data_IF_442079415718
#
_entry.id   IF_442079415718
#
_cell.length_a   1.000
_cell.length_b   1.000
_cell.length_c   1.000
_cell.angle_alpha   90.00
_cell.angle_beta   90.00
_cell.angle_gamma   90.00
#
_symmetry.space_group_name_H-M   'P 1'
#
loop_
_entity.id
_entity.type
_entity.pdbx_description
1 polymer ?
#
# COMPACT_ATOMS: atom_id res chain seq x y z
N UNK A 1 -2.38 9.42 -0.54
CA UNK A 1 -1.31 7.99 -0.04
C UNK A 1 -1.33 6.74 -0.98
N UNK A 2 -2.33 6.03 -1.56
CA UNK A 2 -2.47 5.02 -2.18
C UNK A 2 -2.36 5.14 -3.28
N UNK A 3 -2.40 6.55 -4.16
CA UNK A 3 -2.40 6.69 -5.66
C UNK A 3 -0.58 6.82 -5.61
N UNK A 4 0.48 7.05 -4.60
CA UNK A 4 1.46 7.07 -4.76
C UNK A 4 2.28 5.54 -5.12
N UNK A 5 1.79 4.78 -5.10
CA UNK A 5 1.73 3.28 -4.81
C UNK A 5 1.45 2.59 -6.37
N UNK A 6 0.82 3.09 -7.50
CA UNK A 6 1.06 3.35 -8.61
C UNK A 6 2.33 3.47 -9.41
N UNK A 7 3.08 2.29 -9.06
CA UNK A 7 4.83 1.99 -9.29
C UNK A 7 4.74 2.16 -11.76
N UNK A 8 3.95 2.41 -11.72
CA UNK A 8 4.05 2.53 -13.52
C UNK A 8 4.14 4.04 -13.51
N UNK A 9 2.99 4.82 -12.76
CA UNK A 9 2.63 6.08 -12.73
C UNK A 9 4.23 7.21 -12.47
N UNK A 10 4.49 6.16 -10.91
CA UNK A 10 5.18 7.25 -10.03
C UNK A 10 6.46 6.03 -10.02
N UNK A 11 7.44 5.90 -11.29
CA UNK A 11 8.03 5.28 -11.29
C UNK A 11 9.29 4.93 -9.91
N UNK A 12 9.41 3.81 -9.02
CA UNK A 12 10.55 3.83 -8.01
C UNK A 12 11.83 3.79 -8.78
N UNK A 13 12.78 3.77 -7.79
CA UNK A 13 14.29 3.92 -8.50
C UNK A 13 14.56 1.99 -8.95
N UNK A 14 13.86 1.57 -8.37
CA UNK A 14 14.25 0.05 -8.95
C UNK A 14 13.60 -0.30 -10.27
N UNK A 15 12.95 0.26 -10.85
CA UNK A 15 12.29 0.55 -12.33
C UNK A 15 13.60 1.33 -13.16
N UNK A 16 13.78 2.60 -12.41
CA UNK A 16 14.27 3.45 -13.28
C UNK A 16 15.91 3.09 -14.36
N UNK A 17 15.52 2.81 -15.24
CA UNK A 17 16.82 2.39 -16.37
C UNK A 17 18.39 3.13 -15.52
N UNK A 18 18.98 2.50 -15.01
CA UNK A 18 20.31 2.66 -14.83
C UNK A 18 20.86 4.31 -14.36
N UNK A 19 20.06 4.79 -13.39
CA UNK A 19 20.52 6.01 -13.19
C UNK A 19 21.46 6.07 -11.68
N UNK A 20 21.84 4.95 -11.34
CA UNK A 20 22.69 4.44 -9.79
C UNK A 20 23.62 3.08 -10.32
N UNK A 21 23.80 3.16 -10.97
CA UNK A 21 24.63 1.31 -11.65
C UNK A 21 24.76 1.08 -10.15
N UNK A 22 24.19 -0.47 -10.21
CA UNK A 22 24.29 -1.60 -8.69
C UNK A 22 23.72 -1.35 -7.98
N UNK A 23 22.64 -0.61 -7.52
CA UNK A 23 21.99 -0.36 -6.35
C UNK A 23 21.17 -1.45 -6.34
N UNK A 24 20.73 -2.73 -7.30
CA UNK A 24 19.51 -3.85 -7.37
C UNK A 24 20.79 -4.89 -8.57
N UNK A 25 20.06 -5.72 -7.64
CA UNK A 25 20.13 -7.24 -7.94
C UNK A 25 19.15 -7.73 -8.69
N UNK A 26 18.87 -8.46 -9.72
CA UNK A 26 17.54 -8.80 -10.48
C UNK A 26 18.00 -10.38 -10.58
N UNK A 27 17.04 -11.05 -10.69
CA UNK A 27 16.52 -12.44 -10.77
C UNK A 27 15.44 -12.79 -11.53
N UNK A 28 15.49 -13.45 -12.83
CA UNK A 28 14.64 -14.39 -13.08
C UNK A 28 13.76 -15.63 -12.42
N UNK A 29 13.30 -16.01 -11.94
CA UNK A 29 11.89 -16.60 -10.90
C UNK A 29 11.85 -17.52 -11.67
N UNK A 30 10.22 -17.79 -11.74
CA UNK A 30 9.96 -18.78 -12.46
C UNK A 30 8.60 -18.01 -13.53
N UNK A 31 7.86 -19.33 -14.18
CA UNK A 31 6.65 -18.56 -14.50
C UNK A 31 5.65 -19.13 -13.80
N UNK A 32 4.26 -18.42 -13.75
CA UNK A 32 3.31 -17.93 -13.02
C UNK A 32 2.34 -17.71 -13.81
N UNK A 33 1.06 -18.31 -13.23
CA UNK A 33 -0.39 -17.31 -14.13
C UNK A 33 -0.94 -16.89 -13.09
N UNK A 34 -1.31 -15.74 -13.79
CA UNK A 34 -2.26 -14.55 -13.22
C UNK A 34 -3.54 -13.90 -13.78
N UNK A 35 -4.67 -14.55 -13.63
CA UNK A 35 -5.95 -14.23 -14.54
C UNK A 35 -6.09 -14.67 -15.70
N UNK A 36 -5.56 -16.10 -15.47
CA UNK A 36 -5.71 -16.73 -16.77
C UNK A 36 -4.19 -16.58 -17.70
N UNK A 37 -3.75 -15.75 -17.47
CA UNK A 37 -2.15 -15.00 -18.25
C UNK A 37 -0.91 -15.72 -17.59
N UNK A 38 -0.26 -16.22 -18.71
CA UNK A 38 1.32 -16.36 -18.05
C UNK A 38 2.24 -15.39 -18.28
N UNK A 39 3.31 -15.43 -16.62
CA UNK A 39 3.73 -14.04 -16.60
C UNK A 39 5.28 -14.30 -16.07
N UNK A 40 6.07 -13.91 -16.31
CA UNK A 40 7.62 -14.19 -16.25
C UNK A 40 7.02 -13.66 -14.37
N UNK A 41 8.35 -13.96 -13.79
CA UNK A 41 8.25 -13.52 -11.91
C UNK A 41 9.99 -13.04 -12.39
N UNK A 42 10.04 -11.82 -11.64
CA UNK A 42 11.62 -10.98 -11.64
C UNK A 42 11.67 -10.81 -10.21
N UNK A 43 12.53 -11.25 -9.41
CA UNK A 43 12.65 -11.17 -8.21
C UNK A 43 13.68 -9.93 -8.21
N UNK A 44 13.76 -8.98 -7.17
CA UNK A 44 14.80 -7.66 -7.51
C UNK A 44 15.17 -7.99 -5.95
N UNK A 45 16.03 -7.25 -5.54
CA UNK A 45 16.71 -6.81 -4.15
C UNK A 45 17.79 -6.17 -3.90
N UNK A 46 18.44 -5.08 -3.25
CA UNK A 46 19.67 -4.02 -3.38
C UNK A 46 20.45 -5.56 -3.07
N UNK A 47 21.93 -4.10 -3.85
CA UNK A 47 22.72 -5.01 -3.49
C UNK A 47 23.72 -5.33 -2.24
N UNK A 48 24.66 -6.29 -1.63
CA UNK A 48 24.82 -6.74 0.01
C UNK A 48 26.05 -5.18 0.33
N UNK A 49 26.58 -4.11 -0.23
CA UNK A 49 27.06 -3.15 -0.06
C UNK A 49 26.08 -2.11 0.44
N UNK A 50 24.91 -2.19 0.05
CA UNK A 50 23.78 -1.05 0.44
C UNK A 50 23.13 -1.45 1.74
N UNK A 51 22.90 -0.46 2.85
CA UNK A 51 22.49 -0.64 3.83
C UNK A 51 21.76 0.15 4.31
N UNK A 52 20.54 0.50 3.54
CA UNK A 52 19.54 1.28 3.56
C UNK A 52 18.33 0.95 2.88
N UNK A 53 16.86 1.41 3.74
CA UNK A 53 15.67 0.69 3.85
C UNK A 53 14.66 0.65 2.67
N UNK A 54 15.76 -0.08 1.26
CA UNK A 54 15.05 -0.05 -0.28
C UNK A 54 14.25 -0.99 -0.23
N UNK A 55 13.16 -1.17 -0.88
CA UNK A 55 12.35 -2.18 -1.60
C UNK A 55 12.91 -3.25 -2.00
N UNK A 56 12.41 -4.63 -1.62
CA UNK A 56 12.72 -5.72 -2.56
C UNK A 56 11.98 -6.70 -2.81
N UNK A 57 11.34 -7.33 -3.57
CA UNK A 57 10.21 -8.28 -3.89
C UNK A 57 10.24 -8.66 -5.05
N UNK A 58 9.44 -8.92 -5.77
CA UNK A 58 8.68 -9.44 -7.10
C UNK A 58 7.90 -8.74 -7.84
N UNK A 59 8.54 -8.77 -9.13
CA UNK A 59 7.37 -8.04 -10.44
C UNK A 59 7.00 -9.58 -11.76
N UNK A 60 5.79 -9.01 -11.67
CA UNK A 60 4.87 -10.33 -12.33
C UNK A 60 4.39 -9.84 -14.14
N UNK A 61 5.34 -10.05 -14.59
CA UNK A 61 5.66 -9.64 -15.97
C UNK A 61 4.59 -10.67 -17.13
N UNK A 62 3.57 -9.64 -17.82
CA UNK A 62 3.06 -10.63 -18.81
C UNK A 62 3.74 -11.16 -20.14
N UNK A 63 4.00 -12.62 -20.37
CA UNK A 63 4.85 -13.21 -21.24
C UNK A 63 4.06 -12.60 -22.72
N UNK A 64 3.05 -12.09 -23.12
CA UNK A 64 2.68 -11.74 -24.29
C UNK A 64 3.22 -10.08 -24.63
N UNK A 65 2.82 -8.93 -23.69
CA UNK A 65 3.16 -8.16 -24.00
C UNK A 65 3.93 -6.88 -23.01
N UNK A 66 4.93 -7.88 -22.24
CA UNK A 66 5.90 -7.30 -21.33
C UNK A 66 5.15 -6.40 -20.22
N UNK A 67 3.75 -6.19 -19.90
CA UNK A 67 3.08 -5.39 -19.29
C UNK A 67 3.25 -5.69 -18.02
N UNK A 68 3.46 -5.17 -16.67
CA UNK A 68 3.22 -5.23 -15.26
C UNK A 68 2.27 -6.07 -14.75
N UNK A 69 1.84 -6.78 -14.61
CA UNK A 69 0.40 -7.59 -13.78
C UNK A 69 0.11 -7.14 -12.60
N UNK A 70 1.24 -7.31 -11.82
CA UNK A 70 1.48 -7.23 -10.38
C UNK A 70 2.90 -7.10 -10.02
N UNK A 71 3.16 -6.30 -8.75
CA UNK A 71 4.16 -6.31 -7.66
C UNK A 71 3.56 -6.57 -6.42
N UNK A 72 4.89 -7.04 -5.63
CA UNK A 72 4.88 -7.79 -4.45
C UNK A 72 6.05 -6.70 -3.73
N UNK A 73 6.35 -5.86 -3.14
CA UNK A 73 7.18 -5.12 -2.75
C UNK A 73 7.45 -4.65 -0.93
N UNK A 74 8.20 -5.24 -0.74
CA UNK A 74 8.45 -5.34 0.89
C UNK A 74 9.73 -4.22 1.05
N UNK A 75 9.63 -3.53 2.28
CA UNK A 75 11.00 -2.64 2.58
C UNK A 75 12.14 -4.24 2.88
N UNK A 76 13.19 -4.32 2.66
CA UNK A 76 14.19 -4.90 3.10
C UNK A 76 14.23 -5.51 4.62
N UNK A 77 13.95 -6.39 4.94
CA UNK A 77 13.55 -6.75 6.31
C UNK A 77 14.88 -6.24 7.72
N UNK A 78 15.94 -6.51 6.74
CA UNK A 78 16.98 -5.72 7.48
C UNK A 78 17.34 -4.97 7.71
N UNK A 79 16.93 -3.89 7.30
CA UNK A 79 16.77 -2.44 7.33
C UNK A 79 15.19 -1.98 7.94
N UNK A 80 14.32 -2.70 7.58
CA UNK A 80 12.76 -2.23 7.71
C UNK A 80 12.65 -1.11 8.92
N UNK A 81 13.37 -1.29 10.12
CA UNK A 81 13.80 -0.34 11.28
C UNK A 81 14.06 1.28 10.94
N UNK A 82 14.96 1.26 10.43
CA UNK A 82 15.26 2.51 9.94
C UNK A 82 14.29 3.48 8.90
N UNK A 83 13.54 2.91 8.45
CA UNK A 83 12.31 3.19 7.57
C UNK A 83 11.43 3.34 9.03
N UNK A 84 11.08 3.17 9.64
CA UNK A 84 9.98 3.64 10.74
C UNK A 84 9.57 5.19 10.72
N UNK A 85 10.41 5.94 10.93
CA UNK A 85 9.81 7.32 10.62
C UNK A 85 9.11 7.56 9.50
N UNK A 86 9.44 7.14 8.39
CA UNK A 86 8.57 6.98 6.85
C UNK A 86 6.93 6.89 6.84
N UNK A 87 6.61 5.94 8.26
CA UNK A 87 5.26 5.87 8.52
C UNK A 87 4.65 6.10 9.44
N UNK A 88 4.99 7.01 10.58
CA UNK A 88 4.66 8.08 11.47
C UNK A 88 4.49 9.12 11.69
N UNK A 89 3.55 9.80 10.95
CA UNK A 89 3.13 11.15 11.02
C UNK A 89 3.04 12.01 12.03
N UNK A 90 2.58 11.63 13.60
CA UNK A 90 2.71 11.84 14.63
C UNK A 90 3.53 10.78 15.83
N UNK A 91 4.89 11.38 15.86
CA UNK A 91 5.44 10.56 17.20
C UNK A 91 5.08 11.13 18.61
N UNK A 92 4.76 9.99 19.47
CA UNK A 92 4.55 10.57 21.04
C UNK A 92 5.85 10.10 21.87
N UNK A 93 5.29 11.43 22.55
CA UNK A 93 6.54 11.13 23.41
C UNK A 93 6.52 9.90 24.41
N UNK A 94 5.53 9.53 24.82
CA UNK A 94 5.21 8.39 25.38
C UNK A 94 5.52 6.69 24.94
N UNK A 95 5.60 6.72 23.40
CA UNK A 95 5.41 5.51 23.03
C UNK A 95 6.78 5.33 22.10
N UNK A 96 7.31 4.56 22.11
CA UNK A 96 8.37 4.17 20.96
C UNK A 96 7.58 3.21 19.97
N UNK A 97 7.43 3.28 18.73
CA UNK A 97 7.03 2.43 17.65
C UNK A 97 8.30 1.98 16.27
N UNK A 98 7.89 1.17 16.29
CA UNK A 98 9.38 0.23 15.16
C UNK A 98 8.62 -0.64 14.38
N UNK A 99 8.69 -0.03 13.01
CA UNK A 99 8.69 -1.13 11.89
C UNK A 99 9.21 -2.52 12.09
N UNK A 100 8.71 -3.20 11.80
CA UNK A 100 9.09 -4.30 11.48
C UNK A 100 8.84 -5.58 10.17
N UNK A 101 7.73 -4.65 9.78
CA UNK A 101 7.43 -5.33 8.18
C UNK A 101 6.73 -4.57 7.50
N UNK A 102 7.18 -4.10 6.49
CA UNK A 102 5.88 -3.17 5.08
C UNK A 102 6.10 -3.83 3.86
N UNK A 103 4.85 -4.55 3.68
CA UNK A 103 4.84 -5.61 2.22
C UNK A 103 3.67 -4.50 1.60
N UNK A 104 3.53 -3.99 0.56
CA UNK A 104 2.76 -3.60 -0.76
C UNK A 104 2.59 -4.84 -1.81
N UNK A 105 1.45 -4.79 -1.87
CA UNK A 105 0.83 -5.90 -3.51
C UNK A 105 0.38 -5.29 -4.15
N UNK A 106 0.65 -5.09 -5.49
CA UNK A 106 0.12 -3.51 -6.25
C UNK A 106 -0.47 -4.89 -7.15
N UNK A 107 -1.70 -4.54 -8.10
CA UNK A 107 -2.13 -5.52 -9.30
C UNK A 107 -2.75 -4.27 -10.49
N UNK A 108 -2.41 -4.95 -11.31
CA UNK A 108 -2.96 -3.91 -12.95
C UNK A 108 -3.50 -4.64 -13.90
N UNK A 109 -4.79 -4.42 -14.10
CA UNK A 109 -5.61 -4.79 -15.34
C UNK A 109 -5.81 -4.27 -16.15
N UNK A 110 -5.94 -5.33 -17.23
CA UNK A 110 -6.04 -4.65 -19.08
C UNK A 110 -7.82 -3.68 -18.90
N UNK A 111 -7.52 -3.19 -19.61
CA UNK A 111 -9.29 -2.59 -19.97
C UNK A 111 -9.10 -1.51 -21.40
N UNK A 112 -9.59 -2.27 -22.23
CA UNK A 112 -9.20 -1.65 -23.41
C UNK A 112 -8.09 -1.88 -24.03
N UNK A 113 -7.35 -2.48 -23.80
CA UNK A 113 -5.70 -2.92 -24.12
C UNK A 113 -4.99 -1.88 -23.48
N UNK A 114 -5.53 -1.28 -22.48
CA UNK A 114 -4.74 -0.05 -21.75
C UNK A 114 -4.54 -0.83 -20.24
N UNK A 115 -3.84 -1.03 -19.33
CA UNK A 115 -3.21 -1.27 -18.01
C UNK A 115 -3.29 -0.43 -17.10
N UNK A 116 -4.48 -0.25 -15.91
CA UNK A 116 -5.01 0.66 -14.96
C UNK A 116 -4.47 -0.81 -13.59
N UNK A 117 -4.28 0.45 -12.73
CA UNK A 117 -3.97 -0.21 -11.21
C UNK A 117 -5.56 -0.73 -11.03
N UNK A 118 -5.19 -1.59 -10.39
CA UNK A 118 -6.86 -2.20 -9.91
C UNK A 118 -6.55 -2.56 -8.37
N UNK A 119 -5.95 -3.22 -7.72
CA UNK A 119 -5.84 -3.30 -6.63
C UNK A 119 -4.24 -2.96 -6.27
N UNK A 120 -4.72 -2.54 -4.55
CA UNK A 120 -3.41 -2.22 -3.99
C UNK A 120 -3.69 -2.80 -2.48
N UNK A 121 -2.93 -3.21 -1.93
CA UNK A 121 -2.99 -3.77 -0.36
C UNK A 121 -1.48 -3.46 0.37
N UNK A 122 -1.35 -2.79 1.29
CA UNK A 122 -0.32 -2.66 1.98
C UNK A 122 -0.90 -3.34 3.69
N UNK A 123 0.30 -4.08 4.07
CA UNK A 123 0.31 -4.89 5.49
C UNK A 123 1.32 -4.42 6.22
N UNK A 124 1.36 -3.32 7.67
CA UNK A 124 2.63 -2.94 8.40
C UNK A 124 2.48 -3.48 9.31
N UNK A 125 3.76 -3.98 9.98
CA UNK A 125 3.94 -4.51 10.96
C UNK A 125 4.63 -3.47 11.69
N UNK A 126 4.09 -3.37 13.35
CA UNK A 126 5.08 -2.18 14.26
C UNK A 126 5.05 -2.83 15.27
N UNK A 127 6.14 -2.84 15.71
CA UNK A 127 6.20 -3.20 17.48
C UNK A 127 6.19 -1.73 18.19
N UNK A 128 5.54 -1.72 19.08
CA UNK A 128 5.01 -0.63 19.87
C UNK A 128 5.22 -1.18 21.64
N UNK A 129 5.83 0.20 21.62
CA UNK A 129 6.30 -0.18 23.30
C UNK A 129 6.23 1.26 24.29
N UNK A 130 5.95 1.24 25.46
CA UNK A 130 6.09 2.43 26.47
C UNK A 130 7.09 2.56 26.72
N UNK A 131 7.89 3.98 26.56
CA UNK A 131 9.42 3.99 27.07
C UNK A 131 9.39 4.26 28.27
N UNK A 132 9.00 3.97 29.19
CA UNK A 132 8.72 3.61 30.72
C UNK A 132 8.79 2.38 30.94
N UNK A 133 8.04 1.61 30.31
CA UNK A 133 7.89 0.22 30.92
C UNK A 133 8.90 -0.98 30.04
N UNK A 134 10.06 -1.77 30.79
CA UNK A 134 10.72 -2.72 30.09
C UNK A 134 10.22 -3.65 29.42
N UNK A 135 9.10 -4.20 29.69
CA UNK A 135 8.85 -5.73 29.32
C UNK A 135 7.18 -5.56 28.92
N UNK A 136 6.64 -4.61 28.66
CA UNK A 136 5.51 -4.47 27.84
C UNK A 136 5.84 -3.69 26.06
N UNK A 137 5.92 -4.52 25.23
CA UNK A 137 5.94 -4.49 23.96
C UNK A 137 4.98 -5.22 23.04
N UNK A 138 3.83 -4.87 22.60
CA UNK A 138 3.02 -5.14 22.04
C UNK A 138 3.10 -5.31 20.29
N UNK A 139 2.34 -6.04 19.36
CA UNK A 139 2.68 -5.71 18.13
C UNK A 139 1.33 -5.12 17.85
N UNK A 140 1.50 -4.19 16.62
CA UNK A 140 0.48 -3.63 15.77
C UNK A 140 0.65 -4.05 14.46
N UNK A 141 -0.44 -4.74 14.06
CA UNK A 141 -0.98 -4.43 12.18
C UNK A 141 -1.82 -3.79 12.10
N UNK A 142 -1.66 -3.05 11.05
CA UNK A 142 -2.43 -2.18 10.32
C UNK A 142 -2.10 -2.78 8.98
N UNK A 143 -3.32 -2.33 7.87
CA UNK A 143 -3.55 -2.53 6.67
C UNK A 143 -4.40 -1.54 6.19
N UNK A 144 -4.33 -1.39 4.51
CA UNK A 144 -4.91 -0.67 4.04
C UNK A 144 -5.24 -1.56 2.36
N UNK A 145 -6.78 -1.47 2.00
CA UNK A 145 -7.33 -1.89 0.18
C UNK A 145 -7.33 -0.48 -0.18
N UNK A 146 -7.10 -0.90 -1.69
CA UNK A 146 -7.67 0.19 -2.19
C UNK A 146 -8.18 -0.90 -3.83
N UNK A 147 -8.95 -0.52 -4.27
CA UNK A 147 -10.01 -1.00 -5.48
C UNK A 147 -10.26 -0.21 -6.33
N UNK A 148 -9.74 -0.61 -7.77
CA UNK A 148 -10.56 0.55 -8.83
C UNK A 148 -11.49 -0.07 -9.26
N UNK A 149 -12.80 0.48 -9.04
CA UNK A 149 -14.50 0.22 -8.92
C UNK A 149 -14.94 0.39 -10.39
N UNK A 150 -14.51 1.67 -10.94
CA UNK A 150 -14.88 1.79 -12.69
C UNK A 150 -13.57 2.40 -13.03
N UNK A 151 -13.87 2.55 -14.35
CA UNK A 151 -12.76 2.94 -15.21
C UNK A 151 -13.50 4.20 -15.91
N UNK A 152 -13.00 5.43 -16.31
CA UNK A 152 -13.91 5.88 -17.21
C UNK A 152 -12.50 6.97 -17.77
N UNK A 153 -12.77 6.97 -19.17
CA UNK A 153 -11.99 7.46 -20.09
C UNK A 153 -12.23 8.65 -20.78
N UNK A 154 -13.65 8.60 -20.67
CA UNK A 154 -14.38 9.82 -21.72
C UNK A 154 -14.32 10.97 -20.53
N UNK A 155 -14.15 12.54 -21.59
CA UNK A 155 -14.20 13.60 -20.50
C UNK A 155 -13.19 13.87 -19.78
N UNK A 156 -12.10 13.11 -19.52
CA UNK A 156 -11.09 13.69 -18.35
C UNK A 156 -10.64 14.46 -18.25
N UNK A 157 -11.06 15.49 -16.70
CA UNK A 157 -10.67 16.85 -16.72
C UNK A 157 -9.52 16.42 -15.14
N UNK A 158 -8.75 17.19 -14.93
CA UNK A 158 -7.86 17.40 -13.81
C UNK A 158 -8.45 17.68 -12.63
N UNK A 159 -8.73 16.85 -11.40
CA UNK A 159 -9.07 17.19 -10.21
C UNK A 159 -8.53 18.90 -10.11
N UNK A 160 -9.20 20.17 -9.74
CA UNK A 160 -8.96 21.46 -9.10
C UNK A 160 -8.37 20.93 -8.14
N UNK A 161 -7.83 22.09 -7.06
CA UNK A 161 -6.73 21.72 -5.82
C UNK A 161 -7.36 21.64 -4.58
N UNK A 162 -8.90 22.18 -4.70
CA UNK A 162 -9.84 22.63 -4.07
C UNK A 162 -10.38 20.85 -3.99
N UNK A 163 -10.79 19.87 -4.72
CA UNK A 163 -10.82 18.51 -4.67
C UNK A 163 -9.98 17.27 -4.38
N UNK A 164 -8.75 17.62 -4.06
CA UNK A 164 -7.87 16.73 -3.69
C UNK A 164 -7.02 17.20 -2.36
N UNK A 165 -7.16 15.58 -1.59
CA UNK A 165 -6.84 16.13 -0.08
C UNK A 165 -5.36 15.93 -0.20
N UNK A 166 -4.79 16.67 0.54
CA UNK A 166 -3.37 16.93 0.55
C UNK A 166 -2.91 15.47 1.48
N UNK A 167 -1.43 15.00 0.75
CA UNK A 167 -1.31 13.82 1.02
C UNK A 167 -1.03 13.60 2.57
N UNK A 168 -0.58 14.28 3.28
CA UNK A 168 -0.49 14.37 4.58
C UNK A 168 -1.22 14.58 5.58
N UNK A 169 -2.49 14.67 4.77
CA UNK A 169 -3.50 14.70 5.88
C UNK A 169 -3.84 13.53 6.78
N UNK A 170 -3.56 14.02 8.52
CA UNK A 170 -4.41 12.75 9.13
C UNK A 170 -5.78 12.25 8.58
N UNK A 171 -6.25 11.09 8.22
CA UNK A 171 -7.70 10.98 7.99
C UNK A 171 -8.98 11.17 9.07
N UNK A 172 -8.36 11.03 10.38
CA UNK A 172 -8.97 10.94 11.79
C UNK A 172 -9.03 12.70 11.75
N UNK A 173 -8.43 13.30 11.25
CA UNK A 173 -9.03 14.70 11.42
C UNK A 173 -9.60 15.52 10.77
N UNK A 174 -10.24 14.56 10.01
CA UNK A 174 -11.00 15.35 8.87
C UNK A 174 -12.49 14.83 9.56
N UNK A 175 -13.32 15.99 9.09
CA UNK A 175 -14.71 15.17 9.50
C UNK A 175 -15.22 15.60 8.43
N UNK A 176 -15.67 14.09 8.03
CA UNK A 176 -16.28 13.70 6.85
C UNK A 176 -17.68 13.15 7.23
N UNK A 177 -18.74 13.63 6.50
CA UNK A 177 -20.05 13.21 6.92
C UNK A 177 -20.20 12.01 5.78
N UNK A 178 -20.55 10.68 6.81
CA UNK A 178 -20.67 9.56 5.85
C UNK A 178 -21.74 9.78 5.01
N UNK A 179 -21.72 9.54 3.83
CA UNK A 179 -22.92 9.35 2.82
C UNK A 179 -22.85 8.40 2.35
N UNK A 180 -24.58 7.27 2.82
CA UNK A 180 -24.41 5.63 2.59
C UNK A 180 -24.57 5.94 0.77
N UNK A 181 -25.16 6.71 -0.07
CA UNK A 181 -26.00 6.93 -1.29
C UNK A 181 -24.65 6.80 -2.02
N UNK A 182 -23.72 7.61 -1.30
CA UNK A 182 -22.21 7.60 -2.14
C UNK A 182 -21.52 6.57 -2.61
N UNK A 183 -21.75 5.37 -1.88
CA UNK A 183 -20.49 4.34 -2.00
C UNK A 183 -21.77 3.48 -2.59
N UNK A 184 -22.95 3.47 -2.80
CA UNK A 184 -23.97 2.62 -3.26
C UNK A 184 -23.29 0.68 -3.73
N UNK A 185 -23.10 0.43 -4.96
CA UNK A 185 -22.92 -0.78 -5.31
C UNK A 185 -21.05 -0.54 -5.52
N UNK A 186 -20.43 0.25 -5.09
CA UNK A 186 -18.79 0.56 -4.76
C UNK A 186 -18.38 -0.10 -3.75
N UNK A 187 -19.01 -0.88 -2.94
CA UNK A 187 -18.52 -1.27 -1.67
C UNK A 187 -18.64 -2.82 -2.04
N UNK A 188 -17.44 -3.44 -2.83
CA UNK A 188 -16.78 -4.34 -3.69
C UNK A 188 -15.50 -4.73 -2.86
N UNK A 189 -15.07 -4.36 -1.64
CA UNK A 189 -14.18 -4.99 -0.11
C UNK A 189 -14.93 -5.95 0.33
N UNK A 190 -15.02 -7.12 0.61
CA UNK A 190 -15.68 -8.04 1.61
C UNK A 190 -14.96 -7.47 2.95
N UNK A 191 -15.95 -6.88 4.28
CA UNK A 191 -15.30 -6.68 5.23
C UNK A 191 -14.95 -8.23 5.90
N UNK A 192 -13.59 -7.95 6.46
CA UNK A 192 -13.11 -8.91 7.75
C UNK A 192 -14.18 -9.16 8.65
N UNK A 193 -14.40 -10.76 8.89
CA UNK A 193 -15.82 -10.63 10.00
C UNK A 193 -15.42 -9.71 11.22
N UNK A 194 -14.33 -10.08 11.64
CA UNK A 194 -13.52 -8.78 12.79
C UNK A 194 -13.99 -7.61 12.44
N UNK A 195 -13.96 -7.28 11.65
CA UNK A 195 -14.28 -5.64 11.53
C UNK A 195 -15.76 -5.53 11.89
N UNK A 196 -16.41 -6.75 10.62
CA UNK A 196 -17.95 -6.38 11.09
C UNK A 196 -18.40 -6.44 12.30
N UNK A 197 -17.75 -7.69 13.19
CA UNK A 197 -18.19 -7.40 14.54
C UNK A 197 -17.84 -6.39 15.64
N UNK A 198 -16.80 -5.72 14.97
CA UNK A 198 -16.54 -4.39 15.88
C UNK A 198 -16.79 -3.30 15.73
N UNK A 199 -17.74 -3.17 14.31
CA UNK A 199 -18.03 -1.75 13.70
C UNK A 199 -20.15 -2.14 14.86
N UNK A 200 -20.22 -3.22 14.26
CA UNK A 200 -21.66 -3.92 15.15
C UNK A 200 -21.16 -3.38 16.80
N UNK A 201 -20.68 -3.14 17.22
CA UNK A 201 -19.90 -2.83 18.82
C UNK A 201 -19.70 -1.78 18.86
N UNK A 202 -19.02 -0.70 18.01
CA UNK A 202 -18.87 0.66 17.81
C UNK A 202 -20.52 1.52 17.20
N UNK A 203 -21.17 0.95 16.94
CA UNK A 203 -22.47 1.07 16.17
C UNK A 203 -23.25 2.34 17.13
N UNK A 204 -23.50 1.24 18.45
CA UNK A 204 -24.29 1.75 19.17
C UNK A 204 -23.59 3.14 20.08
N UNK A 205 -22.01 3.23 20.28
CA UNK A 205 -21.50 4.58 21.08
C UNK A 205 -21.09 5.55 19.65
N UNK A 206 -21.27 5.53 18.53
CA UNK A 206 -21.31 6.38 17.97
C UNK A 206 -22.55 7.12 17.71
N UNK A 207 -23.61 6.60 17.70
CA UNK A 207 -25.01 7.68 17.62
C UNK A 207 -24.91 7.97 19.35
N UNK A 208 -24.31 7.62 20.21
CA UNK A 208 -24.29 8.32 21.72
C UNK A 208 -23.18 9.64 21.80
N UNK A 209 -22.78 9.93 21.04
CA UNK A 209 -21.59 10.91 20.82
C UNK A 209 -22.32 12.44 19.64
N UNK A 210 -22.99 11.89 19.45
CA UNK A 210 -23.47 13.06 18.16
C UNK A 210 -25.04 14.10 19.60
N UNK A 211 -24.07 14.91 20.56
CA UNK A 211 -24.58 16.11 21.37
C UNK A 211 -23.52 16.92 21.64
#
# INVERSE_FOLDING_TARGET
>A
ACLQLDIVKNLPDFLLPDGKGNVYFYASCDMTVIDNRLVNVISFRQNKGIKEPLYCGELYIDAENNALVQARLEINPAYVRQATDMFIERKTRKWKITAQEVVYTISYRQWNGIYYMNHIRGDLYFKVKLKRQWFSASSLHTWFEMVTCKVDVDNVTRFQRKERMPTRTIFSDTHFKYDADFWGEFNVIPWEEELGTVIEKLSPKIEQIEY
#
